data_IF_143147858534
#
_entry.id   IF_143147858534
#
_cell.length_a   1.000
_cell.length_b   1.000
_cell.length_c   1.000
_cell.angle_alpha   90.00
_cell.angle_beta   90.00
_cell.angle_gamma   90.00
#
_symmetry.space_group_name_H-M   'P 1'
#
loop_
_entity.id
_entity.type
_entity.pdbx_description
1 polymer ?
#
# COMPACT_ATOMS: atom_id res chain seq x y z
N UNK A 1 10.85 29.04 1.43
CA UNK A 1 10.90 30.01 2.59
C UNK A 1 10.97 29.16 4.01
N UNK A 2 11.63 30.27 5.24
CA UNK A 2 12.47 29.36 6.07
C UNK A 2 11.08 29.01 7.17
N UNK A 3 10.82 27.71 7.25
CA UNK A 3 9.96 27.73 8.66
C UNK A 3 9.54 28.00 9.98
N UNK A 4 10.91 28.50 10.10
CA UNK A 4 10.99 29.83 11.35
C UNK A 4 9.89 30.86 10.99
N UNK A 5 9.97 31.70 9.94
CA UNK A 5 9.94 32.81 9.59
C UNK A 5 8.68 32.47 9.42
N UNK A 6 7.87 31.59 9.06
CA UNK A 6 6.28 30.88 8.57
C UNK A 6 5.70 31.26 10.17
N UNK A 7 6.67 30.34 11.05
CA UNK A 7 5.87 30.06 12.15
C UNK A 7 5.93 31.25 13.39
N UNK A 8 6.61 32.23 13.02
CA UNK A 8 6.80 33.44 13.55
C UNK A 8 5.33 34.53 13.61
N UNK A 9 5.24 34.56 11.76
CA UNK A 9 4.04 35.17 10.87
C UNK A 9 2.64 34.83 11.54
N UNK A 10 2.22 33.27 11.71
CA UNK A 10 1.32 33.03 12.21
C UNK A 10 0.60 32.97 13.76
N UNK A 11 1.66 32.92 14.74
CA UNK A 11 1.58 33.45 15.72
C UNK A 11 1.16 34.89 16.30
N UNK A 12 1.80 35.74 15.50
CA UNK A 12 1.88 37.15 15.35
C UNK A 12 0.47 37.38 14.77
N UNK A 13 -0.53 36.66 13.72
CA UNK A 13 -1.61 36.63 13.50
C UNK A 13 -2.69 36.54 14.42
N UNK A 14 -2.62 34.93 15.06
CA UNK A 14 -3.30 34.53 16.13
C UNK A 14 -3.47 35.33 17.38
N UNK A 15 -2.93 36.20 17.73
CA UNK A 15 -2.56 37.48 18.89
C UNK A 15 -3.64 38.59 18.13
N UNK A 16 -4.11 38.59 17.33
CA UNK A 16 -5.02 39.51 16.45
C UNK A 16 -6.30 39.15 16.14
N UNK A 17 -6.67 37.99 16.29
CA UNK A 17 -7.85 36.86 16.45
C UNK A 17 -8.73 37.31 17.26
N UNK A 18 -9.88 38.26 17.55
CA UNK A 18 -11.04 38.29 18.67
C UNK A 18 -11.36 37.14 19.09
N UNK A 19 -11.45 37.19 20.49
CA UNK A 19 -11.58 36.16 21.13
C UNK A 19 -12.72 34.87 21.12
N UNK A 20 -13.69 35.88 20.51
CA UNK A 20 -14.99 34.82 19.50
C UNK A 20 -15.09 34.14 18.58
N UNK A 21 -13.28 33.77 17.93
CA UNK A 21 -13.04 33.44 16.49
C UNK A 21 -12.30 32.41 17.47
N UNK A 22 -11.18 32.12 18.41
CA UNK A 22 -10.55 31.23 19.30
C UNK A 22 -10.80 29.79 18.77
N UNK A 23 -12.12 29.79 19.35
CA UNK A 23 -12.65 28.09 19.09
C UNK A 23 -12.51 27.42 17.57
N UNK A 24 -13.30 28.83 17.24
CA UNK A 24 -13.12 28.40 15.87
C UNK A 24 -12.02 28.14 14.83
N UNK A 25 -10.84 28.76 15.25
CA UNK A 25 -9.32 28.54 14.78
C UNK A 25 -8.62 26.71 15.82
N UNK A 26 -9.21 26.31 16.67
CA UNK A 26 -8.93 25.91 17.85
C UNK A 26 -9.18 24.74 17.22
N UNK A 27 -10.50 24.42 16.44
CA UNK A 27 -11.66 23.41 15.62
C UNK A 27 -10.78 22.74 13.90
N UNK A 28 -10.14 24.36 13.55
CA UNK A 28 -9.72 24.10 12.05
C UNK A 28 -8.41 23.55 12.47
N UNK A 29 -7.24 23.73 13.55
CA UNK A 29 -6.06 22.79 13.91
C UNK A 29 -6.54 21.67 14.12
N UNK A 30 -7.72 21.18 14.84
CA UNK A 30 -7.41 19.89 15.65
C UNK A 30 -7.97 18.92 14.13
N UNK A 31 -8.79 19.55 13.17
CA UNK A 31 -9.05 19.31 12.26
C UNK A 31 -7.38 18.68 11.19
N UNK A 32 -6.91 19.85 10.69
CA UNK A 32 -5.93 19.25 10.18
C UNK A 32 -4.70 18.81 10.43
N UNK A 33 -4.67 18.84 12.21
CA UNK A 33 -3.80 17.35 12.85
C UNK A 33 -4.31 16.01 12.48
N UNK A 34 -5.81 15.94 12.39
CA UNK A 34 -6.10 14.94 12.37
C UNK A 34 -6.18 14.47 10.90
N UNK A 35 -6.31 15.28 10.05
CA UNK A 35 -6.25 15.37 8.30
C UNK A 35 -4.54 14.41 8.63
N UNK A 36 -3.40 15.06 8.72
CA UNK A 36 -2.28 14.75 8.91
C UNK A 36 -2.09 13.15 9.05
N UNK A 37 -2.48 12.71 10.75
CA UNK A 37 -2.19 11.32 11.17
C UNK A 37 -3.12 10.49 10.23
N UNK A 38 -4.05 10.61 8.75
CA UNK A 38 -4.06 9.45 8.32
C UNK A 38 -3.33 9.07 7.01
N UNK A 39 -1.58 9.67 7.13
CA UNK A 39 -0.79 9.58 6.20
C UNK A 39 -0.71 7.58 6.65
N UNK A 40 -1.63 6.99 6.88
CA UNK A 40 -0.98 5.84 6.88
C UNK A 40 -1.45 4.46 6.76
N UNK A 41 -2.90 5.10 5.51
CA UNK A 41 -3.57 3.71 5.25
C UNK A 41 -2.62 2.68 4.64
N UNK A 42 -2.09 1.61 5.59
CA UNK A 42 -1.63 0.39 4.78
C UNK A 42 -2.76 -0.10 4.26
N UNK A 43 -2.30 0.11 3.22
CA UNK A 43 -3.19 -1.00 2.01
C UNK A 43 -3.20 -2.54 2.65
N UNK A 44 -4.15 -3.03 3.22
CA UNK A 44 -4.28 -4.65 3.14
C UNK A 44 -3.73 -5.50 1.95
N UNK A 45 -3.57 -6.47 1.95
CA UNK A 45 -2.75 -6.83 0.73
C UNK A 45 -3.66 -8.21 0.78
N UNK A 46 -4.78 -8.44 1.68
CA UNK A 46 -5.37 -9.65 1.97
C UNK A 46 -6.35 -9.91 0.42
N UNK A 47 -6.34 -11.30 0.37
CA UNK A 47 -6.56 -11.58 -1.11
C UNK A 47 -6.20 -11.04 -3.00
N UNK A 48 -4.43 -10.68 -2.39
CA UNK A 48 -3.62 -10.50 -4.08
C UNK A 48 -3.74 -11.42 -4.38
N UNK A 49 -3.66 -12.85 -3.49
CA UNK A 49 -3.02 -13.87 -4.51
C UNK A 49 -4.36 -14.75 -4.83
N UNK A 50 -5.84 -14.78 -4.65
CA UNK A 50 -7.11 -15.51 -4.06
C UNK A 50 -6.93 -15.97 -5.84
N UNK A 51 -7.18 -17.11 -6.01
CA UNK A 51 -7.29 -17.59 -7.62
C UNK A 51 -6.33 -17.82 -8.03
N UNK A 52 -5.06 -17.16 -7.73
CA UNK A 52 -3.97 -16.90 -8.75
C UNK A 52 -2.75 -17.52 -7.85
N UNK A 53 -3.17 -18.55 -6.94
CA UNK A 53 -2.01 -19.02 -6.04
C UNK A 53 -2.49 -20.86 -6.49
N UNK A 54 -1.89 -21.66 -5.64
CA UNK A 54 -2.21 -23.29 -5.66
C UNK A 54 -3.45 -23.64 -5.13
N UNK A 55 -4.17 -22.94 -4.94
CA UNK A 55 -5.56 -23.13 -4.51
C UNK A 55 -6.23 -23.99 -5.49
N UNK A 56 -6.02 -23.93 -6.67
CA UNK A 56 -6.23 -24.72 -7.91
C UNK A 56 -6.00 -26.42 -8.04
N UNK A 57 -4.44 -26.46 -7.53
CA UNK A 57 -4.17 -27.74 -7.27
C UNK A 57 -4.42 -28.61 -6.65
N UNK A 58 -5.80 -29.59 -7.15
CA UNK A 58 -6.16 -30.48 -6.46
C UNK A 58 -5.32 -32.22 -5.82
N UNK A 59 -4.84 -32.21 -7.02
CA UNK A 59 -3.58 -33.35 -6.51
C UNK A 59 -2.20 -32.93 -7.07
N UNK A 60 -1.30 -32.71 -6.35
CA UNK A 60 -0.02 -32.06 -6.31
C UNK A 60 1.06 -32.76 -7.04
N UNK A 61 0.81 -34.14 -6.53
CA UNK A 61 1.87 -35.45 -6.80
C UNK A 61 1.82 -35.55 -8.69
N UNK A 62 -0.05 -36.13 -8.77
CA UNK A 62 -0.41 -36.06 -10.25
C UNK A 62 0.22 -34.74 -10.97
N UNK A 63 0.38 -33.30 -10.63
CA UNK A 63 0.83 -32.26 -11.59
C UNK A 63 2.36 -32.22 -11.74
N UNK A 64 2.79 -32.61 -10.82
CA UNK A 64 4.49 -32.88 -10.85
C UNK A 64 4.87 -33.90 -11.89
N UNK A 65 4.14 -35.52 -11.54
CA UNK A 65 4.33 -36.13 -11.90
C UNK A 65 4.24 -35.69 -13.93
N UNK A 66 2.82 -35.05 -14.38
CA UNK A 66 2.61 -34.56 -15.46
C UNK A 66 3.85 -33.86 -16.33
N UNK A 67 4.21 -32.71 -15.16
CA UNK A 67 5.26 -32.14 -15.77
C UNK A 67 6.76 -32.77 -16.27
N UNK A 68 7.24 -33.67 -15.26
CA UNK A 68 7.88 -34.37 -15.37
C UNK A 68 8.35 -35.19 -16.86
N UNK A 69 7.16 -35.93 -17.05
CA UNK A 69 6.72 -36.23 -18.34
C UNK A 69 6.89 -35.60 -19.10
N UNK A 70 6.47 -34.67 -19.31
CA UNK A 70 6.74 -33.82 -20.53
C UNK A 70 7.81 -32.99 -20.91
N UNK A 71 8.62 -32.97 -19.51
CA UNK A 71 9.57 -32.36 -20.18
C UNK A 71 10.32 -33.30 -20.47
N UNK A 72 10.99 -34.96 -20.16
CA UNK A 72 11.25 -36.14 -20.51
C UNK A 72 11.06 -36.37 -21.88
N UNK A 73 9.84 -35.94 -22.34
CA UNK A 73 8.95 -36.23 -23.61
C UNK A 73 9.92 -35.39 -24.68
N UNK A 74 10.24 -34.02 -24.03
CA UNK A 74 10.71 -32.81 -24.58
C UNK A 74 12.12 -32.92 -25.08
N UNK A 75 12.77 -33.02 -23.63
CA UNK A 75 13.88 -33.52 -24.24
C UNK A 75 14.41 -34.58 -25.19
N UNK A 76 13.85 -35.86 -25.04
CA UNK A 76 13.58 -37.11 -25.95
C UNK A 76 13.56 -36.34 -27.52
N UNK A 77 12.12 -36.06 -27.79
CA UNK A 77 11.65 -34.99 -28.98
C UNK A 77 12.86 -34.04 -29.51
N UNK A 78 13.62 -33.29 -28.68
CA UNK A 78 15.16 -33.03 -29.13
C UNK A 78 16.51 -33.49 -29.26
N UNK A 79 15.99 -34.50 -28.62
CA UNK A 79 17.71 -35.51 -29.15
C UNK A 79 17.56 -36.37 -30.73
N UNK A 80 15.73 -36.97 -30.77
CA UNK A 80 15.80 -37.40 -31.82
C UNK A 80 15.05 -36.61 -33.26
N UNK A 81 15.29 -35.35 -33.16
CA UNK A 81 15.51 -34.49 -34.52
C UNK A 81 16.56 -33.81 -34.51
N UNK A 82 17.90 -34.73 -34.53
CA UNK A 82 19.04 -34.14 -34.61
C UNK A 82 20.11 -35.34 -35.07
#
# INVERSE_FOLDING_TARGET
MNASASVYKIKQKLHKVPENKLAEIDDFIDFMLMKSEVSGKTTKFEGIWEGLGFEKIKDLESEIRKIRKSSTDSILKRSYNL
#
